data_IF_913858215182
#
_entry.id   IF_913858215182
#
_cell.length_a   1.000
_cell.length_b   1.000
_cell.length_c   1.000
_cell.angle_alpha   90.00
_cell.angle_beta   90.00
_cell.angle_gamma   90.00
#
_symmetry.space_group_name_H-M   'P 1'
#
loop_
_entity.id
_entity.type
_entity.pdbx_description
1 polymer ?
#
# COMPACT_ATOMS: atom_id res chain seq x y z
N UNK A 1 -9.08 7.29 8.04
CA UNK A 1 -8.31 7.18 6.77
C UNK A 1 -9.48 7.60 5.38
N UNK A 2 -8.14 8.72 5.17
CA UNK A 2 -9.30 9.36 3.92
C UNK A 2 -9.86 8.46 2.03
N UNK A 3 -10.91 8.68 2.24
CA UNK A 3 -11.62 7.81 0.92
C UNK A 3 -11.28 8.67 -0.09
N UNK A 4 -10.50 8.31 -1.23
CA UNK A 4 -10.50 9.01 -2.25
C UNK A 4 -11.54 9.42 -3.35
N UNK A 5 -11.90 10.57 -3.41
CA UNK A 5 -13.21 10.72 -3.99
C UNK A 5 -12.58 12.76 -4.91
N UNK A 6 -13.62 12.55 -5.79
CA UNK A 6 -13.40 13.86 -6.42
C UNK A 6 -13.86 15.31 -5.73
N UNK A 7 -15.14 14.54 -4.83
CA UNK A 7 -15.53 15.83 -4.04
C UNK A 7 -14.40 15.96 -2.85
N UNK A 8 -13.64 15.07 -2.05
CA UNK A 8 -12.64 15.33 -1.56
C UNK A 8 -11.61 16.32 -2.29
N UNK A 9 -11.18 15.79 -3.45
CA UNK A 9 -10.37 16.19 -4.14
C UNK A 9 -10.08 17.80 -4.19
N UNK A 10 -11.56 18.43 -4.50
CA UNK A 10 -11.46 19.47 -4.69
C UNK A 10 -12.11 20.55 -3.82
N UNK A 11 -12.32 19.60 -2.20
CA UNK A 11 -12.20 20.44 -1.04
C UNK A 11 -10.95 20.66 -0.70
N UNK A 12 -9.76 19.47 -0.78
CA UNK A 12 -8.60 19.18 0.32
C UNK A 12 -7.48 19.80 -0.73
N UNK A 13 -7.89 20.16 -2.33
CA UNK A 13 -6.88 20.61 -3.39
C UNK A 13 -5.25 20.04 -2.80
N UNK A 14 -4.61 19.21 -2.73
CA UNK A 14 -3.57 18.45 -2.70
C UNK A 14 -2.84 19.34 -3.64
N UNK A 15 -1.40 19.96 -3.54
CA UNK A 15 -0.84 20.33 -3.87
C UNK A 15 0.85 19.22 -4.41
N UNK A 16 0.68 18.25 -3.45
CA UNK A 16 1.81 16.78 -3.59
C UNK A 16 1.15 15.64 -3.32
N UNK A 17 1.95 14.80 -3.01
CA UNK A 17 1.74 13.43 -2.75
C UNK A 17 1.35 13.22 -1.11
N UNK A 18 0.31 12.93 -1.06
CA UNK A 18 0.22 12.40 0.61
C UNK A 18 -0.05 10.76 0.92
N UNK A 19 0.98 10.71 2.13
CA UNK A 19 0.52 9.49 2.87
C UNK A 19 -0.79 9.51 4.15
N UNK A 20 -1.65 8.35 3.02
CA UNK A 20 -3.01 8.03 4.16
C UNK A 20 -2.70 7.37 5.67
N UNK A 21 -1.54 6.62 5.40
CA UNK A 21 -1.48 5.50 6.69
C UNK A 21 0.15 5.71 7.03
N UNK A 22 1.07 7.03 6.80
CA UNK A 22 2.67 6.62 6.70
C UNK A 22 3.06 6.03 5.58
N UNK A 23 4.93 6.19 5.44
CA UNK A 23 5.48 5.44 5.03
C UNK A 23 5.57 4.32 5.10
N UNK A 24 6.97 3.75 4.62
CA UNK A 24 7.34 2.30 5.09
C UNK A 24 7.69 2.35 6.75
N UNK A 25 6.97 1.52 7.62
CA UNK A 25 7.37 0.59 9.04
C UNK A 25 8.73 0.19 9.09
N UNK A 26 8.89 0.46 10.71
CA UNK A 26 10.35 0.18 10.99
C UNK A 26 10.51 -1.41 11.74
N UNK A 27 9.01 -1.76 11.23
CA UNK A 27 8.90 -3.61 11.75
C UNK A 27 9.37 -4.07 10.56
N UNK A 28 9.95 -5.37 11.23
CA UNK A 28 11.03 -6.39 10.48
C UNK A 28 10.18 -6.78 8.84
N UNK A 29 10.58 -6.16 7.92
CA UNK A 29 10.41 -6.65 6.30
C UNK A 29 9.51 -8.35 5.82
N UNK A 30 10.71 -8.95 6.85
CA UNK A 30 9.98 -10.46 7.08
C UNK A 30 8.25 -10.67 7.79
N UNK A 31 7.92 -9.86 8.53
CA UNK A 31 6.72 -9.53 9.05
C UNK A 31 5.60 -9.13 8.42
N UNK A 32 5.91 -8.41 7.37
CA UNK A 32 4.41 -7.98 6.92
C UNK A 32 4.89 -7.71 5.13
N UNK A 33 4.10 -7.81 4.98
CA UNK A 33 3.68 -7.50 3.39
C UNK A 33 3.19 -5.79 3.26
N UNK A 34 3.92 -5.24 2.54
CA UNK A 34 3.61 -4.10 1.88
C UNK A 34 2.94 -3.75 0.47
N UNK A 35 1.90 -3.51 0.17
CA UNK A 35 1.22 -3.29 -1.14
C UNK A 35 0.54 -1.36 -1.11
N UNK A 36 0.61 -0.99 -2.14
CA UNK A 36 0.29 0.65 -2.31
C UNK A 36 -0.26 0.30 -3.50
N UNK A 37 -1.18 1.65 -3.20
CA UNK A 37 -2.07 2.16 -4.72
C UNK A 37 -1.80 3.76 -4.07
N UNK A 38 -1.81 4.03 -5.55
CA UNK A 38 -1.65 5.98 -6.13
C UNK A 38 -3.29 6.34 -6.35
N UNK A 39 -4.10 6.85 -5.62
CA UNK A 39 -4.85 7.94 -6.45
C UNK A 39 -4.66 9.15 -6.96
N UNK A 40 -5.07 9.39 -8.20
CA UNK A 40 -5.23 10.74 -8.52
C UNK A 40 -6.43 10.65 -9.33
N UNK A 41 -7.08 12.33 -9.86
CA UNK A 41 -8.50 12.44 -10.10
C UNK A 41 -8.52 12.10 -11.20
N UNK A 42 -7.57 11.38 -12.32
CA UNK A 42 -7.51 10.61 -13.88
C UNK A 42 -8.23 9.55 -13.32
N UNK A 43 -8.15 8.86 -12.68
CA UNK A 43 -8.51 7.55 -11.65
C UNK A 43 -10.23 7.18 -12.13
N UNK A 44 -10.63 6.13 -12.82
CA UNK A 44 -12.07 6.21 -12.73
C UNK A 44 -12.84 5.70 -11.08
N UNK A 45 -11.98 5.13 -10.43
CA UNK A 45 -12.89 4.12 -9.41
C UNK A 45 -12.37 5.27 -8.38
N UNK A 46 -13.32 5.41 -7.40
CA UNK A 46 -13.61 6.22 -6.21
C UNK A 46 -13.82 5.41 -4.81
N UNK A 47 -13.44 6.03 -3.87
CA UNK A 47 -13.78 5.55 -2.37
C UNK A 47 -13.10 4.60 -2.22
N UNK A 48 -14.42 3.99 -1.92
CA UNK A 48 -14.24 2.44 -1.32
C UNK A 48 -13.42 1.30 -2.64
N UNK A 49 -14.43 1.23 -3.65
CA UNK A 49 -14.21 1.24 -5.37
C UNK A 49 -12.14 1.26 -5.54
N UNK A 50 -12.23 2.00 -5.59
CA UNK A 50 -10.34 2.43 -5.76
C UNK A 50 -9.62 1.31 -4.35
N UNK A 51 -10.17 1.45 -3.80
CA UNK A 51 -9.01 0.49 -2.25
C UNK A 51 -9.73 -1.20 -2.44
N UNK A 52 -10.22 -1.57 -2.96
CA UNK A 52 -11.14 -2.67 -3.29
C UNK A 52 -10.30 -3.32 -4.70
N UNK A 53 -10.36 -2.40 -6.01
CA UNK A 53 -9.98 -3.25 -7.05
C UNK A 53 -9.32 -2.44 -7.86
N UNK A 54 -8.69 -0.93 -7.53
CA UNK A 54 -7.54 -0.89 -8.30
C UNK A 54 -6.28 -1.55 -7.71
N UNK A 55 -5.50 -1.61 -8.80
CA UNK A 55 -4.46 -2.24 -8.71
C UNK A 55 -3.49 -2.26 -7.60
N UNK A 56 -3.05 -2.77 -6.50
CA UNK A 56 -2.13 -2.76 -6.07
C UNK A 56 -0.31 -3.11 -6.22
N UNK A 57 0.20 -2.79 -6.12
CA UNK A 57 1.52 -2.47 -6.41
C UNK A 57 2.61 -3.22 -5.12
N UNK A 58 3.49 -3.81 -5.27
CA UNK A 58 4.66 -4.02 -4.90
C UNK A 58 4.99 -2.91 -4.62
N UNK A 59 6.30 -2.79 -3.67
CA UNK A 59 7.05 -1.79 -2.74
C UNK A 59 7.77 -1.33 -3.82
N UNK A 60 8.20 -2.06 -4.67
CA UNK A 60 8.97 -2.11 -5.99
C UNK A 60 8.45 -1.01 -6.37
N UNK A 61 7.83 -1.62 -7.08
CA UNK A 61 6.30 -1.15 -8.08
C UNK A 61 5.88 0.45 -7.73
N UNK A 62 5.44 0.49 -6.44
CA UNK A 62 5.61 1.62 -6.21
C UNK A 62 6.48 2.39 -6.05
N UNK A 63 7.66 2.91 -5.79
CA UNK A 63 8.86 3.44 -5.84
C UNK A 63 8.85 3.64 -7.22
N UNK A 64 9.23 3.21 -7.90
CA UNK A 64 9.00 3.51 -9.01
C UNK A 64 8.07 4.63 -9.81
N UNK A 65 6.84 3.91 -9.70
CA UNK A 65 5.47 4.70 -9.47
C UNK A 65 5.60 6.29 -9.14
N UNK A 66 5.83 6.04 -7.99
CA UNK A 66 5.67 7.14 -7.16
C UNK A 66 7.17 8.33 -7.54
N UNK A 67 8.02 7.89 -7.70
CA UNK A 67 9.36 8.78 -8.54
C UNK A 67 9.22 9.60 -9.93
N UNK A 68 8.37 8.92 -10.72
CA UNK A 68 7.68 9.08 -11.61
C UNK A 68 6.51 10.63 -11.57
N UNK A 69 5.77 9.73 -10.78
CA UNK A 69 4.69 11.16 -10.46
C UNK A 69 5.52 12.60 -9.39
N UNK A 70 5.96 12.35 -8.61
CA UNK A 70 6.90 13.05 -7.75
C UNK A 70 7.50 13.95 -8.78
N UNK A 71 8.46 13.43 -9.60
CA UNK A 71 9.06 14.36 -10.58
C UNK A 71 8.37 15.22 -11.55
N UNK A 72 6.52 14.39 -12.09
CA UNK A 72 6.09 15.29 -12.83
C UNK A 72 5.54 16.58 -11.96
N UNK A 73 5.60 16.70 -10.77
CA UNK A 73 4.84 17.17 -9.67
C UNK A 73 3.42 17.37 -9.75
N UNK A 74 2.63 15.86 -9.94
CA UNK A 74 1.87 15.72 -10.00
C UNK A 74 1.03 15.21 -8.41
N UNK A 75 0.01 15.94 -7.72
CA UNK A 75 -0.58 15.89 -6.45
C UNK A 75 -0.97 14.09 -6.51
N UNK A 76 -1.34 13.52 -5.37
CA UNK A 76 -2.54 12.33 -5.15
C UNK A 76 -2.23 11.90 -4.10
N UNK A 77 -3.43 10.89 -3.74
CA UNK A 77 -3.25 10.20 -2.41
C UNK A 77 -2.30 8.95 -2.34
N UNK A 78 -1.53 8.67 -1.16
CA UNK A 78 -0.86 7.37 -1.20
C UNK A 78 -1.64 6.69 -0.04
N UNK A 79 -1.93 4.80 -0.57
CA UNK A 79 -2.83 4.18 0.16
C UNK A 79 -1.61 2.85 0.46
N UNK A 80 -1.64 2.57 2.01
CA UNK A 80 -0.58 1.33 1.84
C UNK A 80 -1.99 0.15 2.37
N UNK A 81 -1.32 -0.64 2.23
CA UNK A 81 -1.74 -2.15 2.78
C UNK A 81 -1.05 -2.88 3.19
N UNK A 82 -1.09 -3.60 4.49
CA UNK A 82 -0.41 -4.37 5.29
C UNK A 82 -1.08 -6.04 5.43
N UNK A 83 -0.50 -6.82 4.97
CA UNK A 83 -0.79 -8.51 5.18
C UNK A 83 0.24 -8.84 5.78
N UNK A 84 0.22 -9.74 6.44
CA UNK A 84 0.77 -10.16 7.77
C UNK A 84 1.14 -11.46 6.80
N UNK A 85 2.54 -11.87 6.99
CA UNK A 85 3.29 -12.48 5.71
C UNK A 85 3.21 -14.16 6.91
N UNK A 86 3.41 -15.07 5.96
CA UNK A 86 3.62 -16.12 6.55
C UNK A 86 4.98 -16.87 6.56
N UNK A 87 5.07 -18.34 6.98
CA UNK A 87 6.96 -18.43 7.09
C UNK A 87 6.98 -18.75 8.48
N UNK A 88 8.14 -19.47 8.75
CA UNK A 88 8.66 -19.37 9.95
C UNK A 88 9.20 -18.15 10.19
N UNK A 89 8.75 -18.25 12.00
CA UNK A 89 10.05 -16.91 12.53
C UNK A 89 8.59 -15.23 12.50
N UNK A 90 8.04 -15.47 12.15
CA UNK A 90 6.93 -14.13 12.16
C UNK A 90 5.88 -14.37 13.29
N UNK A 91 5.97 -13.69 14.10
CA UNK A 91 5.10 -13.37 15.28
C UNK A 91 3.57 -14.27 15.50
N UNK A 92 2.74 -14.17 14.61
CA UNK A 92 1.67 -14.61 14.61
C UNK A 92 1.17 -15.59 14.37
N UNK A 93 0.17 -16.13 15.67
CA UNK A 93 -0.28 -17.37 15.75
C UNK A 93 -1.17 -16.93 14.83
N UNK A 94 -1.30 -18.19 13.99
CA UNK A 94 -2.62 -17.59 12.69
C UNK A 94 -4.26 -18.48 13.72
N UNK A 95 -3.95 -19.01 14.79
CA UNK A 95 -5.01 -19.79 15.27
C UNK A 95 -5.98 -18.69 16.27
N UNK A 96 -5.11 -17.48 16.42
CA UNK A 96 -5.86 -16.27 17.45
C UNK A 96 -6.84 -15.54 16.35
N UNK A 97 -7.74 -15.27 17.22
CA UNK A 97 -9.27 -14.71 16.36
C UNK A 97 -9.26 -13.32 15.52
N UNK A 98 -8.04 -12.41 16.19
CA UNK A 98 -7.80 -11.20 15.03
C UNK A 98 -7.41 -11.58 13.62
N UNK A 99 -7.36 -12.98 13.34
CA UNK A 99 -6.33 -13.52 12.21
C UNK A 99 -8.33 -13.99 10.97
N UNK A 100 -9.01 -13.77 11.65
CA UNK A 100 -9.70 -14.39 10.75
C UNK A 100 -10.28 -13.29 9.42
N UNK A 101 -10.33 -13.99 8.50
CA UNK A 101 -11.00 -13.91 6.80
C UNK A 101 -9.84 -12.77 6.77
N UNK A 102 -8.13 -12.61 7.41
CA UNK A 102 -7.39 -12.04 6.89
C UNK A 102 -6.51 -12.99 6.05
N UNK A 103 -6.68 -12.15 5.07
CA UNK A 103 -5.51 -12.65 4.06
C UNK A 103 -3.62 -12.48 3.97
N UNK A 104 -2.90 -13.71 4.68
CA UNK A 104 -1.52 -13.71 4.97
C UNK A 104 -1.17 -13.48 3.17
N UNK A 105 -0.27 -12.75 3.20
CA UNK A 105 1.02 -12.63 2.20
C UNK A 105 1.83 -14.05 2.18
N UNK A 106 2.44 -13.97 1.51
CA UNK A 106 3.70 -15.03 0.76
C UNK A 106 4.94 -15.06 1.56
N UNK A 107 5.57 -16.04 2.63
CA UNK A 107 7.16 -16.17 3.34
C UNK A 107 7.63 -14.95 2.50
N UNK A 108 8.43 -14.20 2.86
CA UNK A 108 9.47 -12.96 2.86
C UNK A 108 10.46 -13.95 1.58
N UNK A 109 10.85 -15.51 1.85
CA UNK A 109 11.95 -15.83 0.89
C UNK A 109 11.40 -16.11 -0.67
N UNK A 110 9.53 -16.45 -0.27
CA UNK A 110 8.77 -16.78 -1.42
C UNK A 110 7.85 -15.70 -2.15
N UNK A 111 8.11 -14.79 -1.68
CA UNK A 111 7.52 -13.67 -2.25
C UNK A 111 8.47 -13.28 -3.37
N UNK A 112 7.85 -13.66 -4.81
CA UNK A 112 8.37 -13.07 -6.15
C UNK A 112 8.50 -11.67 -6.41
N UNK A 113 7.98 -10.88 -5.40
CA UNK A 113 8.62 -9.56 -5.39
C UNK A 113 9.77 -8.57 -5.33
N UNK A 114 10.21 -7.49 -6.14
CA UNK A 114 11.33 -7.52 -6.29
C UNK A 114 11.51 -6.89 -4.96
N UNK A 115 13.09 -6.66 -4.60
CA UNK A 115 13.49 -6.27 -3.10
C UNK A 115 13.61 -4.85 -3.39
N UNK A 116 12.96 -3.85 -2.55
CA UNK A 116 13.80 -2.58 -2.60
C UNK A 116 13.62 -1.78 -1.37
N UNK A 117 15.01 -1.38 -0.71
CA UNK A 117 15.27 -0.98 0.64
C UNK A 117 14.78 -2.55 1.63
N UNK A 118 15.14 -3.48 1.57
CA UNK A 118 14.97 -4.38 2.25
C UNK A 118 13.52 -5.27 2.68
N UNK A 119 12.58 -4.34 1.14
CA UNK A 119 11.32 -4.58 1.22
C UNK A 119 10.93 -5.21 -0.04
N UNK A 120 10.36 -6.69 0.16
CA UNK A 120 9.60 -7.09 -0.97
C UNK A 120 8.11 -6.68 -0.74
#
# INVERSE_FOLDING_TARGET
>A
MRLPTRESWERDRPDALWFCLGYLPTTPPRFYKYTWQIWTPDCELEGREFLGYAKRMSTAEFMARYEEIHNSNLPGWIYRHDRPRQGPGTPFDRSHPKWTNVEFAPSWDDDPDPVWNGHK
#
